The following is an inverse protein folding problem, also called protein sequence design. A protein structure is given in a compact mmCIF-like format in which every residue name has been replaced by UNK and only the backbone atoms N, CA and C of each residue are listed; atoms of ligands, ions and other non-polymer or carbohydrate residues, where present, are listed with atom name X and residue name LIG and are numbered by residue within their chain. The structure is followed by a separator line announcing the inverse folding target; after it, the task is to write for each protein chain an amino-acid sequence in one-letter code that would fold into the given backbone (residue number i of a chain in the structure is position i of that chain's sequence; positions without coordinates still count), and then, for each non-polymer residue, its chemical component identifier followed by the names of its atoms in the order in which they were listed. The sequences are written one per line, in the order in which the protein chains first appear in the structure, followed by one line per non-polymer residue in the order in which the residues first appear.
data_IF_328953765027
#
_entry.id   IF_328953765027
#
_cell.length_a   1.000
_cell.length_b   1.000
_cell.length_c   1.000
_cell.angle_alpha   90.00
_cell.angle_beta   90.00
_cell.angle_gamma   90.00
#
_symmetry.space_group_name_H-M   'P 1'
#
loop_
_entity.id
_entity.type
_entity.pdbx_description
1 polymer ?
#
# COMPACT_ATOMS: atom_id res chain seq x y z
N UNK A 1 -26.49 24.47 0.73
CA UNK A 1 -26.36 25.09 1.77
C UNK A 1 -24.84 25.94 2.37
N UNK A 2 -23.69 25.24 2.26
CA UNK A 2 -22.21 25.21 2.35
C UNK A 2 -21.82 26.58 1.35
N UNK A 3 -22.35 26.80 0.28
CA UNK A 3 -21.59 27.69 -0.55
C UNK A 3 -22.68 28.53 -0.22
N UNK A 4 -23.35 29.36 0.52
CA UNK A 4 -24.35 30.31 1.10
C UNK A 4 -23.74 30.95 2.56
N UNK A 5 -23.37 29.84 2.99
CA UNK A 5 -22.81 30.22 4.44
C UNK A 5 -21.40 30.79 3.81
N UNK A 6 -20.71 30.08 3.14
CA UNK A 6 -19.29 30.86 2.48
C UNK A 6 -19.32 31.55 2.31
N UNK A 7 -20.84 32.49 1.04
CA UNK A 7 -21.07 34.22 0.27
C UNK A 7 -21.78 34.89 1.91
N UNK A 8 -22.29 34.47 3.04
CA UNK A 8 -22.39 34.83 4.38
C UNK A 8 -21.04 35.38 5.24
N UNK A 9 -20.16 34.33 5.62
CA UNK A 9 -18.61 34.94 6.08
C UNK A 9 -18.06 35.67 5.27
N UNK A 10 -17.77 35.77 3.73
CA UNK A 10 -16.87 36.51 3.15
C UNK A 10 -17.63 37.73 3.21
N UNK A 11 -19.26 38.18 3.21
CA UNK A 11 -19.84 39.40 3.63
C UNK A 11 -19.52 39.84 4.59
N UNK A 12 -19.43 38.90 5.91
CA UNK A 12 -19.32 39.25 7.57
C UNK A 12 -17.25 40.22 7.21
N UNK A 13 -16.49 39.53 6.33
CA UNK A 13 -15.10 39.84 6.39
C UNK A 13 -15.38 41.14 6.21
N UNK A 14 -15.61 41.24 4.34
CA UNK A 14 -15.78 42.43 3.83
C UNK A 14 -16.35 43.64 4.45
N UNK A 15 -17.48 43.26 5.24
CA UNK A 15 -17.88 44.52 6.38
C UNK A 15 -16.92 44.72 7.21
N UNK A 16 -16.48 44.31 7.66
CA UNK A 16 -15.04 44.11 8.75
C UNK A 16 -14.39 45.05 8.36
N UNK A 17 -13.55 44.88 7.33
CA UNK A 17 -12.48 45.22 6.70
C UNK A 17 -12.91 46.95 6.05
N UNK A 18 -14.50 46.72 5.32
CA UNK A 18 -14.96 48.15 5.36
C UNK A 18 -15.11 49.69 6.49
N UNK A 19 -15.49 48.51 7.99
CA UNK A 19 -15.45 49.37 8.86
C UNK A 19 -13.92 50.24 9.57
N UNK A 20 -13.09 48.87 8.95
CA UNK A 20 -11.84 49.71 9.42
C UNK A 20 -11.06 50.39 8.42
N UNK A 21 -11.79 50.89 7.32
CA UNK A 21 -11.06 51.65 6.06
C UNK A 21 -11.82 52.47 6.66
N UNK A 22 -13.09 52.87 7.22
CA UNK A 22 -13.58 54.47 7.14
C UNK A 22 -12.94 54.99 8.85
N UNK A 23 -12.80 53.92 10.16
CA UNK A 23 -12.53 54.55 10.94
C UNK A 23 -10.36 55.19 10.28
N UNK A 24 -9.90 54.55 9.52
CA UNK A 24 -8.63 55.26 9.34
C UNK A 24 -8.95 56.57 8.70
N UNK A 25 -9.99 56.31 7.69
CA UNK A 25 -10.15 57.93 6.82
C UNK A 25 -10.56 59.09 8.26
N UNK A 26 -11.29 58.68 8.81
CA UNK A 26 -11.85 59.52 10.02
C UNK A 26 -10.55 60.46 11.10
N UNK A 27 -9.62 59.20 11.12
CA UNK A 27 -8.31 59.39 12.27
C UNK A 27 -7.32 60.33 10.95
N UNK A 28 -7.55 60.29 9.74
CA UNK A 28 -6.75 61.01 8.84
C UNK A 28 -7.28 62.37 8.34
N UNK A 29 -8.74 62.67 8.48
CA UNK A 29 -9.83 63.77 8.46
C UNK A 29 -9.08 64.74 9.86
N UNK A 30 -9.20 63.73 10.75
CA UNK A 30 -8.98 65.00 12.36
C UNK A 30 -7.34 65.03 12.33
N UNK A 31 -6.30 64.38 11.86
CA UNK A 31 -5.24 65.51 11.38
C UNK A 31 -4.84 66.32 10.58
N UNK A 32 -5.56 66.06 9.57
CA UNK A 32 -5.42 67.36 8.92
C UNK A 32 -6.21 68.75 8.75
N UNK A 33 -7.18 68.51 9.86
CA UNK A 33 -8.24 69.94 10.44
C UNK A 33 -7.03 69.88 11.82
N UNK A 34 -6.31 69.36 12.24
CA UNK A 34 -5.69 69.89 13.42
C UNK A 34 -4.42 70.71 12.67
N UNK A 35 -3.81 69.97 11.62
CA UNK A 35 -2.96 70.75 10.61
C UNK A 35 -3.17 71.99 10.13
N UNK A 36 -4.25 72.15 9.50
CA UNK A 36 -4.88 73.30 8.86
C UNK A 36 -5.38 74.31 10.04
N UNK A 37 -5.42 74.37 11.14
CA UNK A 37 -5.63 75.24 12.61
C UNK A 37 -4.59 75.73 12.38
N UNK A 38 -3.36 75.36 13.11
CA UNK A 38 -1.77 75.62 12.80
C UNK A 38 -1.67 76.42 11.78
N UNK A 39 -1.52 76.08 10.18
CA UNK A 39 -1.86 76.73 9.48
C UNK A 39 -2.15 78.46 9.13
N UNK A 40 -3.60 78.11 9.80
CA UNK A 40 -3.79 79.40 9.66
C UNK A 40 -3.18 80.77 11.15
N UNK A 41 -3.12 80.20 12.09
CA UNK A 41 -2.08 81.05 13.05
C UNK A 41 -1.19 82.04 12.11
N UNK A 42 0.27 81.57 10.90
CA UNK A 42 0.94 81.74 10.37
C UNK A 42 0.92 82.54 9.32
N UNK A 43 -0.32 83.08 8.57
CA UNK A 43 -0.45 83.29 7.14
C UNK A 43 -1.21 84.89 7.50
N UNK A 44 -0.36 85.95 7.94
CA UNK A 44 -0.76 87.25 7.73
C UNK A 44 0.65 87.97 6.97
N UNK A 45 0.45 88.49 5.85
CA UNK A 45 1.56 88.83 5.00
C UNK A 45 1.41 90.81 5.59
N UNK A 46 2.11 91.64 5.94
CA UNK A 46 2.27 92.98 5.82
C UNK A 46 4.10 93.32 5.50
N UNK A 47 4.55 93.07 4.01
CA UNK A 47 5.07 94.30 3.15
C UNK A 47 4.99 95.63 4.08
N UNK A 48 6.80 96.06 4.01
CA UNK A 48 7.30 97.01 3.16
C UNK A 48 7.87 98.15 4.40
N UNK A 49 8.81 98.52 5.02
CA UNK A 49 9.32 99.69 5.47
C UNK A 49 10.86 100.13 5.88
N UNK A 50 11.88 99.62 5.57
CA UNK A 50 12.85 99.17 6.48
C UNK A 50 13.65 100.78 6.79
N UNK A 51 13.75 100.72 8.01
CA UNK A 51 14.58 101.92 8.61
C UNK A 51 15.81 101.39 9.24
N UNK A 52 17.20 101.75 8.41
CA UNK A 52 18.43 100.81 8.91
C UNK A 52 18.83 101.23 10.63
N UNK A 53 18.24 102.04 11.25
CA UNK A 53 18.64 102.47 12.28
C UNK A 53 17.65 101.29 13.61
N UNK A 54 16.46 100.87 12.65
CA UNK A 54 15.58 100.36 13.88
C UNK A 54 15.74 98.55 13.49
N UNK A 55 16.56 98.16 11.78
CA UNK A 55 17.20 97.10 11.95
C UNK A 55 18.16 96.77 12.65
N UNK A 56 19.32 97.28 13.03
CA UNK A 56 20.35 97.37 13.87
C UNK A 56 19.81 96.69 15.26
N UNK A 57 18.73 97.24 15.95
CA UNK A 57 18.08 97.05 16.82
C UNK A 57 17.35 95.71 16.91
N UNK A 58 16.51 95.76 16.08
CA UNK A 58 15.88 94.63 15.85
C UNK A 58 16.95 92.89 15.59
N UNK A 59 17.50 92.96 14.75
CA UNK A 59 18.50 92.08 14.03
C UNK A 59 18.97 91.67 15.61
N UNK A 60 19.88 92.68 15.87
CA UNK A 60 20.56 92.75 17.50
C UNK A 60 19.33 91.91 18.41
N UNK A 61 18.02 92.14 18.25
CA UNK A 61 17.51 91.51 19.49
C UNK A 61 16.82 90.19 18.94
N UNK A 62 16.72 89.67 17.35
CA UNK A 62 16.99 88.49 16.83
C UNK A 62 17.98 87.60 17.20
N UNK A 63 18.97 88.12 16.93
CA UNK A 63 20.50 87.33 17.05
C UNK A 63 20.49 87.43 18.68
N UNK A 64 19.85 88.14 19.65
CA UNK A 64 20.01 87.61 21.18
C UNK A 64 19.16 86.57 21.33
N UNK A 65 17.85 86.70 20.58
CA UNK A 65 16.84 85.70 20.62
C UNK A 65 17.77 84.02 20.16
N UNK A 66 18.33 84.12 19.14
CA UNK A 66 18.70 83.32 18.46
C UNK A 66 19.88 82.32 19.17
N UNK A 67 20.71 83.33 19.94
CA UNK A 67 21.94 83.43 21.05
C UNK A 67 21.18 82.42 22.29
N UNK A 68 19.97 83.10 22.59
CA UNK A 68 19.81 82.32 23.83
C UNK A 68 19.02 81.40 23.23
N UNK A 69 18.20 80.61 22.12
CA UNK A 69 17.97 79.62 21.44
C UNK A 69 18.50 78.68 21.45
N UNK A 70 20.15 79.07 20.97
CA UNK A 70 21.11 78.32 20.73
C UNK A 70 21.97 77.48 21.76
N UNK A 71 22.27 78.77 23.35
CA UNK A 71 21.98 78.04 24.29
C UNK A 71 21.09 77.07 25.04
N UNK A 72 20.13 77.25 24.93
CA UNK A 72 18.59 76.12 25.20
C UNK A 72 18.67 74.76 24.60
N UNK A 73 19.03 75.12 23.01
CA UNK A 73 19.42 74.14 22.51
C UNK A 73 21.03 73.26 22.73
N UNK A 74 21.75 74.02 23.42
CA UNK A 74 22.56 73.46 24.05
C UNK A 74 22.61 72.71 25.50
N UNK A 75 22.05 73.34 26.11
CA UNK A 75 21.58 72.55 27.08
C UNK A 75 20.23 71.29 26.94
N UNK A 76 19.83 71.36 26.10
CA UNK A 76 19.03 70.11 25.48
C UNK A 76 19.58 69.35 24.86
N UNK A 77 20.73 69.43 24.10
CA UNK A 77 21.75 68.30 23.56
C UNK A 77 22.66 67.60 24.83
N UNK A 78 22.91 68.83 26.12
CA UNK A 78 23.26 68.09 27.63
C UNK A 78 22.83 67.24 28.01
N UNK A 79 21.51 67.73 28.27
CA UNK A 79 20.24 67.01 29.48
C UNK A 79 20.72 65.60 28.49
N UNK A 80 20.22 65.53 26.75
CA UNK A 80 20.32 64.58 26.22
C UNK A 80 21.39 63.48 26.31
N UNK A 81 22.64 63.65 25.89
CA UNK A 81 24.06 62.98 26.05
C UNK A 81 23.61 62.52 28.14
N UNK A 82 23.02 63.30 28.61
CA UNK A 82 23.19 63.33 30.51
C UNK A 82 22.27 62.03 30.72
N UNK A 83 21.31 61.88 29.95
CA UNK A 83 20.16 60.38 29.74
C UNK A 83 20.90 59.68 28.75
N UNK A 84 21.22 59.91 28.04
CA UNK A 84 21.77 58.26 27.59
C UNK A 84 23.02 58.06 27.67
N UNK A 85 23.82 58.86 28.95
CA UNK A 85 25.29 58.15 29.59
C UNK A 85 24.05 57.74 30.65
N UNK A 86 23.27 57.39 31.40
CA UNK A 86 22.13 56.77 31.98
C UNK A 86 21.82 55.82 32.14
N UNK A 87 21.17 55.89 30.57
CA UNK A 87 20.66 54.65 30.02
C UNK A 87 21.58 53.72 29.67
N UNK A 88 22.49 54.30 29.28
CA UNK A 88 24.09 53.16 28.76
C UNK A 88 24.33 52.50 30.06
N UNK A 89 24.99 53.47 31.49
CA UNK A 89 25.14 53.23 32.61
C UNK A 89 23.63 51.62 33.04
N UNK A 90 22.87 52.21 32.68
CA UNK A 90 21.59 51.02 33.42
C UNK A 90 21.88 49.82 32.32
N UNK A 91 22.16 49.51 31.60
CA UNK A 91 21.94 49.04 29.91
C UNK A 91 23.31 48.22 30.82
N UNK A 92 24.08 49.07 30.67
CA UNK A 92 25.53 47.76 31.39
C UNK A 92 25.49 47.31 32.95
N UNK A 93 24.60 47.97 33.92
CA UNK A 93 24.18 47.30 35.27
C UNK A 93 23.13 46.04 35.11
N UNK A 94 22.02 46.32 33.75
CA UNK A 94 20.89 44.81 33.72
C UNK A 94 21.99 43.86 32.90
N UNK A 95 22.50 44.48 32.46
CA UNK A 95 24.01 43.59 31.73
C UNK A 95 24.66 42.05 32.51
N UNK A 96 25.44 43.38 33.37
CA UNK A 96 26.14 42.82 34.70
C UNK A 96 25.10 41.72 35.73
N UNK A 97 23.95 42.22 36.01
CA UNK A 97 23.14 41.52 36.66
C UNK A 97 22.68 40.27 36.24
N UNK A 98 22.25 40.35 35.00
CA UNK A 98 21.84 39.34 33.91
C UNK A 98 23.05 38.31 33.84
N UNK A 99 24.18 38.28 33.73
CA UNK A 99 25.70 37.73 33.78
C UNK A 99 25.75 37.62 35.06
N UNK A 100 25.83 38.23 36.28
CA UNK A 100 26.19 37.58 37.60
C UNK A 100 24.77 36.37 38.30
N UNK A 101 23.61 37.00 37.56
CA UNK A 101 22.10 36.38 37.47
C UNK A 101 22.71 34.54 36.81
N UNK A 102 23.58 34.92 35.46
CA UNK A 102 23.74 33.46 35.19
C UNK A 102 24.96 32.54 35.72
N UNK A 103 25.58 33.13 35.88
CA UNK A 103 26.86 32.63 36.74
C UNK A 103 26.37 32.03 38.14
N UNK A 104 25.55 32.64 39.04
CA UNK A 104 24.74 32.05 39.80
C UNK A 104 23.72 31.29 40.06
N UNK A 105 23.42 30.75 38.42
CA UNK A 105 22.39 29.76 37.83
C UNK A 105 23.71 28.45 37.98
N UNK A 106 23.17 27.42 38.88
CA UNK A 106 24.23 26.55 38.79
C UNK A 106 24.07 25.39 37.68
N UNK A 107 25.27 24.61 37.14
CA UNK A 107 25.39 23.54 36.25
C UNK A 107 24.67 22.95 36.33
N UNK A 108 24.02 22.76 37.32
CA UNK A 108 22.47 21.87 37.17
C UNK A 108 21.33 22.11 36.51
N UNK A 109 21.31 24.00 36.54
CA UNK A 109 19.89 24.35 35.34
C UNK A 109 20.51 24.21 34.35
N UNK A 110 21.54 24.31 33.58
CA UNK A 110 22.09 24.05 32.24
C UNK A 110 21.68 22.35 31.89
N UNK A 111 22.48 21.57 33.04
CA UNK A 111 21.78 20.33 32.52
C UNK A 111 20.48 19.88 32.55
N UNK A 112 19.56 20.50 33.40
CA UNK A 112 17.90 20.03 33.22
C UNK A 112 17.21 20.86 32.25
N UNK A 113 17.84 21.81 31.17
CA UNK A 113 17.99 22.34 30.59
C UNK A 113 17.99 21.56 29.29
N UNK A 114 19.30 21.16 29.41
CA UNK A 114 19.57 19.81 27.72
C UNK A 114 18.62 18.52 28.22
N UNK A 115 18.40 18.09 29.27
CA UNK A 115 17.60 16.73 29.68
C UNK A 115 16.17 16.95 29.50
N UNK A 116 15.67 19.01 29.43
CA UNK A 116 14.06 19.06 28.95
C UNK A 116 14.67 19.05 28.06
N UNK A 117 15.61 19.32 27.02
CA UNK A 117 15.25 19.46 25.91
C UNK A 117 15.00 18.15 24.94
N UNK A 118 16.32 17.31 25.18
CA UNK A 118 16.24 15.59 24.78
C UNK A 118 15.00 15.25 24.85
N UNK A 119 14.30 15.14 26.33
CA UNK A 119 13.25 14.57 26.47
C UNK A 119 11.91 15.64 25.46
N UNK A 120 12.18 16.91 24.96
CA UNK A 120 10.91 17.66 23.79
C UNK A 120 11.35 16.61 23.09
N UNK A 121 12.56 16.27 22.34
CA UNK A 121 12.58 16.36 21.35
C UNK A 121 12.42 14.30 21.06
N UNK A 122 12.87 13.82 22.22
CA UNK A 122 12.02 12.44 21.99
C UNK A 122 10.53 12.25 21.85
N UNK A 123 9.49 13.47 22.73
CA UNK A 123 8.11 13.70 22.53
C UNK A 123 7.86 13.93 21.11
N UNK A 124 8.84 14.91 20.36
CA UNK A 124 8.44 15.55 19.19
C UNK A 124 8.22 14.68 18.39
N UNK A 125 9.49 13.73 18.63
CA UNK A 125 9.73 12.47 17.59
C UNK A 125 9.01 11.40 17.69
N UNK A 126 7.97 10.91 18.87
CA UNK A 126 7.03 9.93 18.97
C UNK A 126 6.35 10.66 18.64
N UNK A 127 5.47 12.21 18.38
CA UNK A 127 4.24 12.53 18.33
C UNK A 127 4.34 12.74 16.73
N UNK A 128 5.43 12.50 16.10
CA UNK A 128 5.83 12.72 14.66
C UNK A 128 5.56 11.45 14.19
N UNK A 129 5.92 10.51 14.93
CA UNK A 129 5.60 9.06 14.61
C UNK A 129 4.49 8.28 14.71
N UNK A 130 3.75 8.75 15.65
CA UNK A 130 2.26 8.38 15.97
C UNK A 130 1.75 9.43 14.73
N UNK A 131 1.80 10.63 14.44
CA UNK A 131 1.12 11.07 13.48
C UNK A 131 1.09 10.44 11.87
N UNK A 132 2.69 9.87 11.69
CA UNK A 132 2.86 9.31 10.80
C UNK A 132 2.16 7.61 10.33
N UNK A 133 2.09 6.97 11.59
CA UNK A 133 1.28 5.70 11.61
C UNK A 133 -0.29 6.09 12.35
N UNK A 134 -1.09 6.98 12.00
CA UNK A 134 -2.16 7.67 12.17
C UNK A 134 -2.72 8.01 10.71
N UNK A 135 -1.59 8.34 9.37
CA UNK A 135 -1.76 8.66 8.08
C UNK A 135 -1.47 7.16 7.12
N UNK A 136 -0.62 6.34 8.07
CA UNK A 136 -0.52 5.19 7.16
C UNK A 136 -1.97 4.32 7.89
N UNK A 137 -2.52 4.16 9.06
CA UNK A 137 -3.67 3.29 8.92
C UNK A 137 -4.37 4.22 8.09
N UNK A 138 -4.77 5.33 8.02
CA UNK A 138 -6.00 6.14 7.46
C UNK A 138 -5.85 5.07 5.49
N UNK A 139 -4.30 5.69 5.29
CA UNK A 139 -4.60 4.83 3.88
C UNK A 139 -4.65 3.34 3.45
N UNK A 140 -4.46 2.74 4.92
CA UNK A 140 -4.92 1.19 4.56
C UNK A 140 -6.39 0.76 4.91
N UNK A 141 -7.10 1.90 5.05
CA UNK A 141 -8.76 1.70 5.60
C UNK A 141 -8.81 2.72 4.40
N UNK A 142 -8.78 3.44 3.62
CA UNK A 142 -9.34 3.52 2.21
C UNK A 142 -8.77 2.28 1.24
N UNK A 143 -8.01 1.91 1.32
CA UNK A 143 -7.14 1.01 0.40
C UNK A 143 -8.36 -0.19 0.70
N UNK A 144 -8.52 -0.72 2.04
CA UNK A 144 -9.47 -1.82 2.68
C UNK A 144 -10.64 -1.23 2.09
N UNK A 145 -11.12 -0.23 1.74
CA UNK A 145 -12.68 -0.07 1.47
C UNK A 145 -12.87 0.26 -0.16
N UNK A 146 -11.66 0.44 -0.72
CA UNK A 146 -11.50 0.59 -2.24
C UNK A 146 -11.62 -0.84 -2.40
N UNK A 147 -11.05 -2.12 -2.20
CA UNK A 147 -10.60 -3.47 -2.12
C UNK A 147 -12.33 -4.31 -2.13
N UNK A 148 -12.91 -3.81 -0.60
CA UNK A 148 -14.27 -3.81 0.05
C UNK A 148 -15.56 -3.86 -1.53
N UNK A 149 -15.57 -2.19 -1.93
CA UNK A 149 -16.55 -1.97 -3.10
C UNK A 149 -15.89 -2.86 -4.08
N UNK A 150 -14.70 -2.94 -4.28
CA UNK A 150 -14.39 -3.95 -5.63
C UNK A 150 -14.81 -5.10 -5.67
N UNK A 151 -15.22 -6.19 -4.49
CA UNK A 151 -15.11 -7.41 -4.15
C UNK A 151 -16.85 -7.09 -4.17
N UNK A 152 -17.54 -5.74 -3.60
CA UNK A 152 -19.26 -6.53 -3.93
C UNK A 152 -19.27 -6.22 -5.74
N UNK A 153 -18.80 -5.39 -6.39
CA UNK A 153 -18.35 -4.83 -7.89
C UNK A 153 -18.11 -6.62 -8.33
N UNK A 154 -17.55 -7.19 -8.40
CA UNK A 154 -17.25 -8.53 -8.79
C UNK A 154 -18.36 -9.57 -8.24
N UNK A 155 -18.59 -9.28 -7.11
CA UNK A 155 -20.04 -10.54 -6.52
C UNK A 155 -21.50 -10.33 -7.28
N UNK A 156 -21.52 -8.87 -7.85
CA UNK A 156 -22.47 -8.13 -8.47
C UNK A 156 -22.52 -8.76 -9.47
N UNK A 157 -21.45 -8.89 -10.42
CA UNK A 157 -21.18 -9.35 -11.62
C UNK A 157 -21.08 -10.73 -11.87
N UNK A 158 -20.71 -11.60 -10.73
CA UNK A 158 -20.71 -13.02 -11.09
C UNK A 158 -22.30 -13.52 -10.72
N UNK A 159 -23.03 -12.64 -10.11
CA UNK A 159 -24.45 -13.10 -9.98
C UNK A 159 -25.05 -12.69 -11.22
N UNK A 160 -25.03 -11.52 -11.88
CA UNK A 160 -25.72 -11.51 -12.99
C UNK A 160 -25.39 -12.06 -14.05
N UNK A 161 -23.83 -12.25 -14.18
CA UNK A 161 -23.79 -13.77 -15.29
C UNK A 161 -24.29 -14.83 -14.73
N UNK A 162 -24.12 -15.22 -14.08
CA UNK A 162 -25.05 -16.85 -13.30
C UNK A 162 -26.40 -16.63 -13.61
N UNK A 163 -26.70 -15.98 -13.11
CA UNK A 163 -28.46 -15.78 -14.23
C UNK A 163 -28.74 -15.03 -15.14
N UNK A 164 -28.19 -14.71 -15.64
CA UNK A 164 -27.97 -14.72 -17.42
C UNK A 164 -27.90 -16.13 -18.03
N UNK A 165 -26.54 -16.90 -17.31
CA UNK A 165 -26.57 -18.26 -17.45
C UNK A 165 -27.64 -19.46 -17.73
N UNK A 166 -28.26 -18.49 -16.59
CA UNK A 166 -29.55 -19.74 -15.88
C UNK A 166 -30.44 -19.63 -16.96
N UNK A 167 -31.07 -18.40 -17.17
CA UNK A 167 -31.83 -18.09 -18.28
C UNK A 167 -32.15 -18.44 -19.46
N UNK A 168 -30.53 -18.43 -20.13
CA UNK A 168 -29.86 -19.27 -21.22
C UNK A 168 -29.87 -20.38 -21.33
N UNK A 169 -29.84 -21.27 -20.25
CA UNK A 169 -29.74 -22.54 -19.96
C UNK A 169 -31.22 -23.05 -20.12
N UNK A 170 -32.17 -22.44 -19.64
CA UNK A 170 -33.64 -22.85 -19.11
C UNK A 170 -33.43 -23.82 -17.45
N UNK A 171 -32.41 -23.28 -16.84
CA UNK A 171 -32.02 -24.11 -15.76
C UNK A 171 -32.67 -23.70 -14.82
N UNK A 172 -33.37 -23.82 -13.65
CA UNK A 172 -33.70 -23.61 -12.33
C UNK A 172 -32.87 -23.51 -11.40
N UNK A 173 -31.60 -24.18 -11.59
CA UNK A 173 -30.17 -24.22 -10.47
C UNK A 173 -29.69 -22.94 -11.08
N UNK A 174 -28.97 -22.54 -9.73
CA UNK A 174 -27.48 -21.39 -10.27
C UNK A 174 -26.77 -22.53 -10.85
N UNK A 175 -26.02 -21.72 -12.31
CA UNK A 175 -25.18 -22.54 -12.80
C UNK A 175 -23.87 -22.10 -12.36
N UNK A 176 -22.76 -22.75 -11.90
CA UNK A 176 -21.81 -22.12 -11.31
C UNK A 176 -20.51 -21.92 -12.94
N UNK A 177 -20.52 -20.69 -12.63
CA UNK A 177 -19.12 -20.40 -13.85
C UNK A 177 -17.85 -21.07 -13.80
N UNK A 178 -17.51 -20.87 -12.89
CA UNK A 178 -16.11 -21.60 -13.00
C UNK A 178 -16.42 -23.33 -13.25
N UNK A 179 -17.20 -23.81 -12.51
CA UNK A 179 -17.73 -25.60 -13.33
C UNK A 179 -17.70 -25.63 -14.81
N UNK A 180 -18.53 -24.62 -15.16
CA UNK A 180 -18.77 -24.72 -16.74
C UNK A 180 -17.24 -24.39 -17.46
N UNK A 181 -16.52 -22.55 -16.97
CA UNK A 181 -15.56 -23.10 -17.43
C UNK A 181 -14.10 -23.86 -17.55
N UNK A 182 -14.05 -24.85 -16.35
CA UNK A 182 -13.50 -25.92 -16.28
C UNK A 182 -13.73 -26.98 -17.30
N UNK A 183 -15.13 -27.54 -17.30
CA UNK A 183 -15.82 -28.22 -18.12
C UNK A 183 -15.13 -27.50 -19.93
N UNK A 184 -15.39 -26.39 -19.93
CA UNK A 184 -15.25 -26.05 -21.29
C UNK A 184 -13.50 -26.53 -21.71
N UNK A 185 -12.85 -25.91 -20.76
CA UNK A 185 -11.56 -26.37 -20.97
C UNK A 185 -10.90 -27.61 -20.99
N UNK A 186 -11.67 -28.55 -20.07
CA UNK A 186 -11.47 -30.20 -20.40
C UNK A 186 -12.13 -30.41 -21.88
N UNK A 187 -12.97 -30.29 -22.18
CA UNK A 187 -13.48 -30.81 -23.41
C UNK A 187 -12.47 -30.06 -24.92
N UNK A 188 -12.22 -28.63 -24.13
CA UNK A 188 -10.68 -27.84 -25.80
C UNK A 188 -9.81 -28.76 -26.03
N UNK A 189 -9.65 -29.14 -24.84
CA UNK A 189 -7.99 -30.13 -24.30
C UNK A 189 -8.17 -31.15 -24.89
N UNK A 190 -9.16 -32.35 -24.94
CA UNK A 190 -9.87 -33.44 -25.37
C UNK A 190 -9.63 -33.36 -26.55
N UNK A 191 -10.23 -32.07 -27.65
CA UNK A 191 -10.78 -32.15 -28.87
C UNK A 191 -9.14 -31.36 -29.31
N UNK A 192 -8.25 -30.91 -28.89
CA UNK A 192 -6.66 -30.49 -29.22
C UNK A 192 -5.92 -32.34 -29.21
N UNK A 193 -6.41 -33.02 -28.28
CA UNK A 193 -5.48 -34.38 -28.32
C UNK A 193 -6.13 -35.34 -29.04
N UNK A 194 -7.78 -35.55 -29.68
CA UNK A 194 -8.14 -36.43 -30.92
C UNK A 194 -7.26 -35.61 -32.43
N UNK A 195 -7.03 -34.15 -32.35
CA UNK A 195 -6.66 -33.46 -33.53
C UNK A 195 -5.26 -34.13 -33.65
N UNK A 196 -4.82 -34.06 -32.87
CA UNK A 196 -3.17 -34.79 -32.53
C UNK A 196 -3.16 -36.01 -32.54
N UNK A 197 -4.04 -36.90 -32.21
CA UNK A 197 -4.54 -38.32 -32.61
C UNK A 197 -4.50 -38.44 -34.38
N UNK A 198 -5.61 -37.68 -34.36
CA UNK A 198 -5.74 -37.34 -36.09
C UNK A 198 -4.51 -37.33 -37.07
N UNK A 199 -3.41 -36.15 -36.57
CA UNK A 199 -2.16 -36.24 -37.54
C UNK A 199 -1.59 -36.96 -37.13
N UNK A 200 -1.36 -37.70 -36.05
CA UNK A 200 -0.34 -38.94 -36.32
C UNK A 200 -0.72 -40.26 -37.21
N UNK A 201 -2.30 -40.15 -36.87
CA UNK A 201 -2.54 -41.18 -38.10
C UNK A 201 -2.23 -41.13 -39.68
N UNK A 202 -2.69 -39.79 -39.86
CA UNK A 202 -2.42 -39.76 -41.26
C UNK A 202 -1.32 -39.31 -41.56
N UNK A 203 0.11 -39.24 -40.48
CA UNK A 203 1.09 -38.95 -40.98
C UNK A 203 1.93 -40.24 -41.08
N UNK A 204 1.25 -41.52 -40.31
CA UNK A 204 1.40 -43.16 -40.17
C UNK A 204 0.83 -43.73 -41.61
N UNK A 205 -0.59 -43.06 -42.02
CA UNK A 205 -1.30 -43.54 -43.40
C UNK A 205 -0.28 -42.98 -44.44
N UNK A 206 0.47 -42.00 -44.46
CA UNK A 206 1.42 -41.41 -45.40
C UNK A 206 2.68 -42.06 -45.75
N UNK A 207 3.02 -42.16 -44.59
CA UNK A 207 4.15 -43.37 -44.37
C UNK A 207 4.06 -44.44 -45.43
N UNK A 208 2.59 -45.18 -44.89
CA UNK A 208 2.49 -46.67 -45.32
C UNK A 208 2.09 -46.03 -46.56
N UNK A 209 0.93 -45.61 -47.13
CA UNK A 209 1.06 -45.44 -48.71
C UNK A 209 2.09 -45.25 -49.04
N UNK A 210 3.33 -44.13 -49.00
CA UNK A 210 4.69 -44.10 -49.88
C UNK A 210 5.58 -44.99 -49.87
N UNK A 211 5.40 -46.74 -48.70
CA UNK A 211 5.85 -47.39 -48.93
C UNK A 211 5.42 -48.54 -49.72
N UNK A 212 3.72 -48.42 -50.00
CA UNK A 212 3.30 -49.25 -50.85
C UNK A 212 3.50 -48.73 -52.47
N UNK A 213 3.58 -47.70 -52.64
CA UNK A 213 4.04 -46.86 -53.87
C UNK A 213 5.36 -47.35 -54.40
N UNK A 214 6.35 -46.95 -53.32
CA UNK A 214 7.33 -47.63 -53.52
C UNK A 214 7.43 -49.42 -53.75
N UNK A 215 6.48 -50.14 -53.44
CA UNK A 215 6.94 -51.07 -53.92
C UNK A 215 5.94 -51.95 -55.09
N UNK A 216 5.15 -50.58 -55.47
CA UNK A 216 4.64 -50.75 -56.96
C UNK A 216 5.56 -50.22 -57.69
N UNK A 217 6.03 -49.28 -57.58
CA UNK A 217 7.11 -48.40 -58.37
C UNK A 217 8.70 -49.31 -58.67
N UNK A 218 8.91 -50.57 -58.05
CA UNK A 218 9.80 -51.39 -57.90
C UNK A 218 9.20 -52.54 -58.05
N UNK A 219 8.42 -52.51 -59.39
CA UNK A 219 8.21 -54.19 -60.42
C UNK A 219 9.37 -55.39 -60.03
N UNK A 220 9.03 -56.11 -59.45
CA UNK A 220 9.83 -57.65 -59.56
C UNK A 220 10.71 -57.21 -59.12
N UNK A 221 11.55 -57.00 -57.67
CA UNK A 221 12.53 -57.20 -57.08
C UNK A 221 12.58 -58.26 -56.34
N UNK A 222 13.04 -59.61 -57.00
CA UNK A 222 13.83 -60.31 -56.34
C UNK A 222 14.49 -60.07 -55.21
N UNK A 223 14.01 -61.30 -54.10
CA UNK A 223 14.32 -61.35 -52.64
C UNK A 223 15.32 -62.12 -53.15
N UNK A 224 16.58 -60.91 -52.28
CA UNK A 224 17.85 -61.89 -52.74
C UNK A 224 19.50 -60.84 -52.75
N UNK A 225 19.93 -59.81 -51.42
CA UNK A 225 20.79 -59.16 -51.75
C UNK A 225 21.00 -58.67 -50.36
N UNK A 226 22.23 -58.96 -49.76
CA UNK A 226 22.64 -58.78 -48.26
C UNK A 226 22.88 -57.32 -47.29
N UNK A 227 22.41 -56.52 -47.31
CA UNK A 227 22.60 -55.04 -46.22
C UNK A 227 22.36 -55.68 -44.64
N UNK A 228 23.25 -56.20 -44.21
CA UNK A 228 22.75 -56.15 -42.26
C UNK A 228 23.34 -54.76 -41.46
N UNK A 229 22.43 -54.14 -41.76
CA UNK A 229 22.64 -52.84 -41.17
C UNK A 229 21.50 -52.21 -41.53
N UNK A 230 20.27 -52.41 -39.77
CA UNK A 230 19.09 -51.65 -40.24
C UNK A 230 17.68 -52.43 -40.28
N UNK A 231 18.15 -53.78 -40.62
CA UNK A 231 16.76 -54.95 -41.12
C UNK A 231 15.79 -54.92 -39.81
N UNK A 232 15.02 -53.95 -39.18
CA UNK A 232 13.81 -54.58 -38.37
C UNK A 232 13.37 -55.69 -39.44
N UNK A 233 13.38 -56.81 -38.74
CA UNK A 233 12.86 -57.94 -39.33
C UNK A 233 11.51 -58.12 -38.34
N UNK A 234 11.05 -57.80 -39.40
CA UNK A 234 9.07 -58.21 -38.46
C UNK A 234 8.67 -59.50 -38.69
N UNK A 235 8.19 -59.53 -37.52
CA UNK A 235 7.75 -61.48 -37.32
C UNK A 235 7.22 -61.91 -38.26
N UNK A 236 6.84 -61.64 -39.11
CA UNK A 236 6.38 -62.27 -40.29
C UNK A 236 7.21 -62.68 -41.44
N UNK A 237 8.62 -61.78 -41.47
CA UNK A 237 9.96 -62.71 -42.17
C UNK A 237 10.74 -63.51 -41.25
N UNK A 238 10.55 -62.89 -40.16
CA UNK A 238 11.08 -64.29 -38.96
C UNK A 238 10.99 -65.89 -39.44
N UNK A 239 9.15 -65.58 -39.42
CA UNK A 239 8.40 -66.87 -39.82
C UNK A 239 8.81 -67.36 -41.06
N UNK A 240 8.98 -66.83 -42.16
CA UNK A 240 8.96 -67.21 -43.63
C UNK A 240 10.32 -67.51 -43.64
N UNK A 241 11.90 -67.09 -43.38
CA UNK A 241 12.69 -67.76 -42.66
C UNK A 241 12.63 -68.97 -42.26
N UNK A 242 11.84 -69.22 -41.40
CA UNK A 242 11.83 -71.09 -40.40
C UNK A 242 10.83 -72.06 -41.54
N UNK A 243 9.97 -71.23 -42.27
CA UNK A 243 9.19 -71.96 -42.83
C UNK A 243 9.61 -72.15 -44.59
N UNK A 244 10.62 -71.56 -44.71
CA UNK A 244 11.35 -71.76 -46.22
C UNK A 244 12.21 -72.83 -46.22
N UNK A 245 11.20 -73.88 -46.38
CA UNK A 245 11.55 -75.87 -46.16
C UNK A 245 12.36 -75.99 -47.86
N UNK A 246 14.10 -76.20 -47.71
CA UNK A 246 14.78 -77.23 -48.51
C UNK A 246 15.46 -76.41 -49.26
N UNK A 247 16.64 -76.32 -48.57
CA UNK A 247 17.90 -76.96 -49.28
C UNK A 247 19.24 -75.88 -49.04
N UNK A 248 19.24 -75.30 -47.95
CA UNK A 248 20.09 -74.87 -47.03
C UNK A 248 20.72 -75.51 -46.05
N UNK A 249 19.84 -76.13 -45.34
CA UNK A 249 20.45 -76.98 -44.23
C UNK A 249 20.69 -78.18 -44.31
N UNK A 250 20.78 -78.83 -45.20
CA UNK A 250 21.38 -80.80 -45.63
C UNK A 250 22.64 -80.03 -46.89
N UNK A 251 23.33 -78.63 -46.94
CA UNK A 251 24.49 -79.02 -47.29
C UNK A 251 25.76 -79.31 -46.38
N UNK A 252 26.76 -79.82 -47.20
CA UNK A 252 27.85 -79.50 -45.64
C UNK A 252 28.87 -78.54 -45.89
N UNK A 253 28.97 -78.37 -47.04
CA UNK A 253 29.50 -76.26 -47.51
C UNK A 253 28.85 -75.54 -46.99
N UNK A 254 27.68 -75.29 -46.51
CA UNK A 254 27.13 -74.18 -45.42
C UNK A 254 27.17 -74.11 -44.28
N UNK A 255 27.05 -75.11 -43.73
CA UNK A 255 27.03 -75.48 -41.80
C UNK A 255 27.08 -74.11 -41.64
N UNK A 256 28.54 -73.64 -41.78
CA UNK A 256 29.28 -72.06 -41.13
C UNK A 256 28.06 -71.39 -41.36
N UNK A 257 27.96 -70.75 -42.46
CA UNK A 257 27.25 -69.44 -42.95
C UNK A 257 25.34 -69.77 -42.48
N UNK A 258 25.18 -70.83 -42.52
CA UNK A 258 23.75 -70.97 -41.92
C UNK A 258 23.52 -71.36 -40.36
N UNK A 259 24.87 -71.67 -39.56
CA UNK A 259 25.31 -71.49 -38.48
C UNK A 259 25.16 -70.04 -37.81
N UNK A 260 26.25 -68.81 -38.78
CA UNK A 260 26.08 -67.60 -38.31
C UNK A 260 24.85 -66.79 -38.99
N UNK A 261 23.91 -67.53 -39.36
CA UNK A 261 22.69 -66.81 -39.30
C UNK A 261 21.39 -67.25 -38.61
N UNK A 262 21.73 -68.57 -38.06
CA UNK A 262 21.19 -68.67 -36.58
C UNK A 262 21.34 -68.09 -35.57
N UNK A 263 22.69 -67.73 -35.50
CA UNK A 263 23.21 -67.11 -34.21
C UNK A 263 22.95 -65.34 -34.96
N UNK A 264 22.84 -65.24 -35.98
CA UNK A 264 22.24 -64.21 -35.93
C UNK A 264 20.98 -63.97 -35.86
N UNK A 265 19.80 -64.85 -36.01
CA UNK A 265 18.79 -64.62 -35.21
C UNK A 265 18.29 -64.80 -34.08
N UNK A 266 19.44 -66.02 -33.48
CA UNK A 266 18.85 -65.99 -32.14
C UNK A 266 19.45 -64.57 -31.13
N UNK A 267 20.62 -63.88 -31.27
CA UNK A 267 20.88 -62.67 -30.95
C UNK A 267 19.68 -61.29 -31.30
N UNK A 268 19.12 -61.65 -32.60
CA UNK A 268 18.43 -60.78 -32.76
C UNK A 268 16.85 -60.99 -31.90
N UNK A 269 16.58 -62.37 -31.71
CA UNK A 269 15.14 -62.37 -31.26
C UNK A 269 15.38 -62.10 -29.35
N UNK A 270 16.91 -62.17 -29.24
CA UNK A 270 17.06 -61.66 -27.96
C UNK A 270 17.07 -60.81 -27.57
N UNK A 271 17.94 -59.91 -28.62
CA UNK A 271 17.59 -58.03 -28.40
C UNK A 271 15.92 -57.64 -28.40
N UNK A 272 15.41 -58.29 -29.18
CA UNK A 272 13.74 -58.02 -29.59
C UNK A 272 12.98 -58.10 -28.23
N UNK A 273 13.60 -59.55 -27.82
CA UNK A 273 12.79 -59.52 -26.07
C UNK A 273 13.59 -58.79 -25.31
N UNK A 274 14.85 -58.05 -25.35
CA UNK A 274 15.06 -57.47 -24.08
C UNK A 274 14.65 -55.97 -24.46
N UNK A 275 14.43 -55.24 -25.61
CA UNK A 275 13.79 -54.32 -25.99
C UNK A 275 12.44 -54.33 -24.99
N UNK A 276 11.31 -55.13 -25.48
CA UNK A 276 10.14 -55.42 -25.24
C UNK A 276 10.51 -55.31 -23.84
N UNK A 277 11.25 -56.32 -23.41
CA UNK A 277 11.43 -56.02 -21.44
C UNK A 277 11.56 -54.64 -20.78
N UNK A 278 12.77 -53.86 -21.81
CA UNK A 278 12.84 -52.45 -21.49
C UNK A 278 11.64 -51.77 -21.53
N UNK A 279 10.86 -51.94 -22.34
CA UNK A 279 9.78 -51.30 -23.06
C UNK A 279 8.84 -51.15 -21.89
N UNK A 280 8.30 -52.73 -21.14
CA UNK A 280 7.52 -52.55 -20.64
C UNK A 280 8.09 -52.15 -19.18
N UNK A 281 9.15 -52.60 -18.61
CA UNK A 281 9.71 -51.48 -17.72
C UNK A 281 9.82 -50.03 -17.90
N UNK A 282 9.92 -49.62 -18.61
CA UNK A 282 9.63 -48.30 -19.07
C UNK A 282 8.09 -48.02 -18.69
N UNK A 283 7.74 -48.48 -19.00
CA UNK A 283 5.38 -48.03 -19.05
C UNK A 283 5.18 -48.43 -17.57
N UNK A 284 5.81 -49.41 -16.66
CA UNK A 284 5.53 -49.93 -15.54
C UNK A 284 6.02 -48.63 -14.82
N UNK A 285 7.53 -47.99 -14.90
CA UNK A 285 7.89 -46.62 -14.25
C UNK A 285 6.66 -45.79 -14.58
N UNK A 286 6.62 -45.55 -15.81
CA UNK A 286 5.86 -43.87 -16.28
C UNK A 286 4.94 -44.54 -15.81
N UNK A 287 3.71 -45.46 -15.62
CA UNK A 287 2.33 -46.05 -14.65
C UNK A 287 2.60 -45.55 -13.51
N UNK A 288 3.40 -45.85 -12.89
CA UNK A 288 4.05 -45.56 -11.22
C UNK A 288 4.15 -44.11 -10.92
N UNK A 289 4.95 -43.31 -11.60
CA UNK A 289 4.54 -41.98 -11.68
C UNK A 289 3.40 -41.52 -11.65
N UNK A 290 2.89 -41.80 -12.81
CA UNK A 290 1.46 -41.07 -13.20
C UNK A 290 0.40 -41.92 -11.85
N UNK A 291 0.38 -42.84 -11.61
CA UNK A 291 -0.62 -43.24 -10.01
C UNK A 291 -0.24 -42.95 -9.18
N UNK A 292 1.32 -42.34 -8.37
CA UNK A 292 1.57 -40.96 -7.29
C UNK A 292 1.12 -39.44 -7.65
N UNK A 293 0.97 -39.07 -8.58
CA UNK A 293 0.67 -37.93 -8.96
C UNK A 293 -0.73 -38.03 -9.32
N UNK A 294 -1.93 -38.98 -9.88
CA UNK A 294 -3.03 -38.93 -9.35
C UNK A 294 -3.05 -39.34 -7.94
N UNK A 295 -2.60 -39.91 -7.20
CA UNK A 295 -2.72 -39.84 -5.82
C UNK A 295 -2.49 -38.67 -4.84
N UNK A 296 -1.29 -37.98 -5.55
CA UNK A 296 -1.29 -36.98 -5.02
C UNK A 296 -2.41 -35.66 -5.15
N UNK A 297 -2.59 -35.40 -6.40
CA UNK A 297 -3.68 -34.78 -6.99
C UNK A 297 -4.91 -35.14 -5.91
N UNK A 298 -5.57 -36.57 -6.03
CA UNK A 298 -6.55 -36.54 -4.93
C UNK A 298 -6.40 -36.31 -3.71
N UNK A 299 -5.39 -36.45 -2.82
CA UNK A 299 -5.02 -36.03 -1.72
C UNK A 299 -5.09 -34.04 -1.64
N UNK A 300 -4.71 -33.92 -2.44
CA UNK A 300 -5.06 -32.04 -2.62
C UNK A 300 -6.38 -31.79 -3.01
N UNK A 301 -7.16 -32.37 -3.84
CA UNK A 301 -8.57 -32.39 -3.88
C UNK A 301 -9.62 -32.84 -2.68
N UNK A 302 -8.93 -33.87 -1.55
CA UNK A 302 -9.49 -34.50 -0.38
C UNK A 302 -9.53 -33.12 0.58
N UNK A 303 -8.29 -32.38 0.17
CA UNK A 303 -8.41 -31.50 1.97
C UNK A 303 -8.91 -30.17 1.16
N UNK A 304 -9.34 -29.82 -0.21
CA UNK A 304 -9.27 -28.67 -0.81
C UNK A 304 -10.57 -29.16 -1.67
N UNK A 305 -11.64 -29.58 -0.88
CA UNK A 305 -13.08 -29.56 -1.98
C UNK A 305 -12.42 -28.25 -2.98
N UNK A 306 -12.94 -28.27 -4.01
CA UNK A 306 -12.58 -27.28 -5.56
C UNK A 306 -13.49 -26.07 -5.09
N UNK A 307 -13.36 -25.02 -4.03
CA UNK A 307 -13.86 -23.70 -3.95
C UNK A 307 -12.95 -23.07 -5.39
N UNK A 308 -14.20 -23.34 -5.65
CA UNK A 308 -14.37 -22.11 -7.08
C UNK A 308 -14.05 -20.97 -6.49
N UNK A 309 -13.42 -19.86 -7.01
CA UNK A 309 -13.16 -18.96 -6.90
C UNK A 309 -14.57 -18.23 -6.90
N UNK A 310 -15.78 -18.14 -7.65
CA UNK A 310 -16.90 -17.26 -7.66
C UNK A 310 -17.59 -17.75 -6.56
N UNK A 311 -17.55 -19.28 -6.38
CA UNK A 311 -18.55 -19.94 -4.89
C UNK A 311 -18.20 -18.92 -3.49
N UNK A 312 -16.66 -18.67 -3.25
CA UNK A 312 -16.12 -18.54 -2.34
C UNK A 312 -15.95 -17.13 -2.40
N UNK A 313 -16.28 -16.27 -3.68
CA UNK A 313 -16.80 -14.89 -3.45
C UNK A 313 -18.07 -14.77 -3.52
N UNK A 314 -19.21 -15.70 -3.64
CA UNK A 314 -20.34 -15.66 -3.23
C UNK A 314 -21.05 -15.96 -2.00
N UNK A 315 -19.75 -16.71 -1.04
CA UNK A 315 -19.72 -16.96 0.15
C UNK A 315 -20.20 -15.99 1.23
N UNK A 316 -21.91 -16.48 1.32
CA UNK A 316 -22.39 -15.69 2.69
C UNK A 316 -22.90 -13.93 1.66
N UNK A 317 -23.17 -14.52 0.13
CA UNK A 317 -23.54 -13.42 -0.26
C UNK A 317 -25.41 -13.62 -0.39
N UNK A 318 -25.90 -13.13 -0.16
CA UNK A 318 -27.53 -12.99 -0.53
C UNK A 318 -27.55 -11.82 -0.97
N UNK A 319 -28.57 -11.69 -1.96
CA UNK A 319 -28.91 -10.51 -2.63
C UNK A 319 -29.86 -10.25 -2.23
N UNK A 320 -30.40 -9.81 -0.75
CA UNK A 320 -31.32 -9.37 0.33
C UNK A 320 -30.52 -8.43 1.81
N UNK A 321 -28.75 -8.55 1.29
CA UNK A 321 -28.10 -8.37 2.35
C UNK A 321 -27.40 -6.68 1.60
N UNK A 322 -27.72 -6.71 0.54
CA UNK A 322 -27.10 -5.46 -0.13
C UNK A 322 -27.61 -4.47 0.51
N UNK A 323 -29.20 -4.21 0.64
CA UNK A 323 -29.45 -3.06 1.74
C UNK A 323 -29.94 -2.96 3.04
N UNK A 324 -29.13 -3.82 3.55
CA UNK A 324 -28.86 -3.91 5.12
C UNK A 324 -28.21 -3.07 5.48
N UNK A 325 -27.06 -3.67 4.88
CA UNK A 325 -25.53 -3.04 5.20
C UNK A 325 -25.31 -1.38 5.02
N UNK A 326 -25.48 -1.09 4.27
CA UNK A 326 -26.07 0.75 4.33
C UNK A 326 -26.62 1.24 5.51
N UNK A 327 -27.09 0.58 6.17
CA UNK A 327 -28.22 0.75 7.34
C UNK A 327 -27.50 0.57 8.58
N UNK A 328 -26.59 -0.13 8.78
CA UNK A 328 -26.03 -0.61 9.59
C UNK A 328 -24.78 0.17 9.89
N UNK A 329 -24.13 0.19 8.61
CA UNK A 329 -22.99 1.28 8.75
C UNK A 329 -23.29 2.71 8.93
N UNK A 330 -24.53 3.63 8.53
CA UNK A 330 -24.64 4.57 8.62
C UNK A 330 -25.22 4.61 10.12
N UNK A 331 -25.79 3.69 10.83
CA UNK A 331 -26.13 3.22 12.05
C UNK A 331 -24.93 3.50 12.91
N UNK A 332 -23.36 2.99 12.98
CA UNK A 332 -22.37 2.75 13.44
C UNK A 332 -21.29 4.05 13.22
N UNK A 333 -21.44 4.75 12.13
CA UNK A 333 -20.91 6.09 12.36
C UNK A 333 -21.31 7.39 12.75
N UNK A 334 -22.81 6.70 12.79
CA UNK A 334 -23.68 8.27 13.73
C UNK A 334 -23.49 7.72 15.13
N UNK A 335 -23.05 6.60 15.66
CA UNK A 335 -22.90 6.17 17.49
C UNK A 335 -21.49 6.78 17.65
N UNK A 336 -20.20 6.98 16.77
CA UNK A 336 -19.37 6.99 16.76
C UNK A 336 -18.85 8.47 16.66
N UNK A 337 -19.45 9.18 15.74
CA UNK A 337 -19.78 10.52 15.85
C UNK A 337 -20.46 11.80 17.40
N UNK A 338 -20.83 10.72 17.66
CA UNK A 338 -22.13 11.25 19.22
C UNK A 338 -20.51 11.07 20.33
N UNK A 339 -20.45 9.64 20.20
CA UNK A 339 -19.06 9.95 21.63
C UNK A 339 -17.69 10.22 21.57
N UNK A 340 -17.81 10.98 20.10
CA UNK A 340 -16.26 12.02 20.45
C UNK A 340 -17.13 13.61 20.44
N UNK A 341 -17.89 14.11 20.17
CA UNK A 341 -18.73 15.44 20.66
C UNK A 341 -19.03 15.04 22.35
N UNK A 342 -19.08 14.68 23.10
CA UNK A 342 -19.01 13.91 24.37
C UNK A 342 -17.79 13.89 25.10
N UNK A 343 -16.76 13.34 24.27
CA UNK A 343 -15.41 13.26 25.16
C UNK A 343 -14.93 15.01 24.63
N UNK A 344 -14.80 15.89 23.92
CA UNK A 344 -14.85 17.42 23.54
C UNK A 344 -15.06 18.10 24.79
N UNK A 345 -16.51 17.86 25.24
CA UNK A 345 -17.13 18.85 25.92
C UNK A 345 -16.44 18.71 27.53
N UNK A 346 -16.05 17.33 27.99
CA UNK A 346 -15.44 17.07 29.00
C UNK A 346 -14.21 17.38 29.48
N UNK A 347 -13.81 17.82 28.52
CA UNK A 347 -12.12 18.75 28.62
C UNK A 347 -11.52 19.93 28.85
N UNK A 348 -12.73 20.73 28.50
CA UNK A 348 -12.51 22.23 28.47
C UNK A 348 -13.59 22.66 29.76
N UNK A 349 -13.19 22.06 31.30
CA UNK A 349 -13.63 22.95 32.27
C UNK A 349 -13.13 22.13 33.48
N UNK A 350 -11.91 22.59 34.05
CA UNK A 350 -11.76 22.55 35.13
C UNK A 350 -10.36 22.40 35.82
N UNK A 351 -9.83 23.89 35.86
CA UNK A 351 -8.26 23.68 36.86
C UNK A 351 -8.68 24.89 37.54
N UNK A 352 -9.25 24.57 39.04
CA UNK A 352 -8.86 25.00 40.27
C UNK A 352 -9.34 24.40 41.72
N UNK A 353 -8.56 24.77 42.41
CA UNK A 353 -8.39 24.76 43.47
C UNK A 353 -8.98 23.56 44.65
N UNK A 354 -7.56 23.06 45.43
CA UNK A 354 -7.94 22.30 46.64
C UNK A 354 -9.10 21.98 47.61
N UNK A 355 -9.44 21.50 48.23
CA UNK A 355 -9.34 20.73 49.56
C UNK A 355 -10.04 19.81 49.94
N UNK A 356 -9.52 19.24 51.15
CA UNK A 356 -9.56 17.55 52.13
C UNK A 356 -10.81 16.92 52.32
N UNK A 357 -11.39 16.03 51.88
CA UNK A 357 -11.56 14.96 53.39
C UNK A 357 -12.11 13.76 53.04
N UNK A 358 -11.77 12.79 53.54
CA UNK A 358 -11.74 11.41 53.61
C UNK A 358 -13.65 11.14 53.09
N UNK A 359 -13.64 10.39 52.97
CA UNK A 359 -14.52 8.89 52.95
C UNK A 359 -14.96 8.11 51.86
N UNK A 360 -15.13 6.37 52.65
CA UNK A 360 -15.15 5.37 51.62
C UNK A 360 -16.84 5.08 51.70
N UNK A 361 -17.02 4.90 50.43
CA UNK A 361 -17.79 3.71 50.06
C UNK A 361 -17.37 3.54 48.23
N UNK A 362 -16.77 2.46 47.91
CA UNK A 362 -16.97 0.93 47.32
C UNK A 362 -18.72 1.14 46.46
N UNK A 363 -19.21 1.15 45.72
CA UNK A 363 -19.61 -0.27 45.08
C UNK A 363 -19.27 -1.00 43.84
N UNK A 364 -18.85 -2.45 43.78
CA UNK A 364 -18.72 -3.28 43.44
C UNK A 364 -19.49 -2.91 42.16
N UNK A 365 -19.36 -3.23 40.88
CA UNK A 365 -19.59 -3.97 39.75
C UNK A 365 -19.03 -4.29 39.00
N UNK A 366 -18.80 -5.51 38.77
CA UNK A 366 -18.13 -6.83 38.04
C UNK A 366 -18.37 -6.39 36.05
N UNK A 367 -17.66 -6.15 35.89
CA UNK A 367 -18.12 -6.14 34.32
C UNK A 367 -16.28 -6.71 33.80
N UNK A 368 -15.89 -8.03 33.65
CA UNK A 368 -15.47 -8.62 33.27
C UNK A 368 -15.40 -8.57 31.38
N UNK A 369 -14.58 -7.57 31.48
CA UNK A 369 -13.96 -7.59 30.26
C UNK A 369 -12.81 -8.43 29.54
N UNK A 370 -13.56 -9.87 29.43
CA UNK A 370 -12.49 -11.20 29.09
C UNK A 370 -12.24 -10.73 27.57
N UNK A 371 -10.65 -10.65 27.67
CA UNK A 371 -10.15 -10.19 25.66
C UNK A 371 -10.74 -11.50 24.73
N UNK A 372 -10.14 -11.47 23.81
CA UNK A 372 -11.01 -12.47 22.97
C UNK A 372 -9.85 -13.52 23.21
N UNK A 373 -10.15 -14.67 22.83
CA UNK A 373 -9.51 -15.57 23.12
C UNK A 373 -7.53 -15.67 22.63
N UNK A 374 -7.57 -15.41 21.35
CA UNK A 374 -6.60 -15.33 20.57
C UNK A 374 -5.59 -14.40 21.08
N UNK A 375 -5.90 -12.98 21.69
CA UNK A 375 -5.15 -12.10 21.88
C UNK A 375 -4.55 -12.23 23.32
N UNK A 376 -5.89 -13.19 24.10
CA UNK A 376 -5.28 -13.93 25.40
C UNK A 376 -4.11 -14.96 25.66
N UNK A 377 -4.27 -15.38 24.22
CA UNK A 377 -2.80 -16.62 24.43
C UNK A 377 -1.62 -16.01 23.77
N UNK A 378 -2.01 -14.65 22.65
CA UNK A 378 -0.97 -13.90 22.79
C UNK A 378 -0.18 -13.30 23.89
N UNK A 379 -0.80 -12.68 24.87
CA UNK A 379 -0.68 -12.16 26.34
C UNK A 379 0.25 -12.56 26.96
N UNK A 380 -0.42 -14.64 26.93
CA UNK A 380 -0.03 -15.57 28.14
C UNK A 380 1.78 -16.06 27.41
N UNK A 381 1.64 -15.49 26.07
CA UNK A 381 3.12 -16.36 25.31
C UNK A 381 4.18 -14.87 25.30
N UNK A 382 3.63 -13.94 25.12
CA UNK A 382 4.60 -12.81 25.69
C UNK A 382 4.95 -12.55 26.90
N UNK A 383 4.55 -12.94 27.81
CA UNK A 383 4.28 -12.96 29.60
C UNK A 383 5.27 -14.06 30.19
N UNK A 384 5.39 -14.87 28.79
CA UNK A 384 5.90 -16.39 29.19
C UNK A 384 7.49 -16.02 29.05
N UNK A 385 7.56 -15.24 27.70
CA UNK A 385 8.83 -15.33 26.81
C UNK A 385 9.20 -13.94 27.86
N UNK A 386 8.60 -13.01 28.35
CA UNK A 386 9.02 -11.62 29.73
C UNK A 386 10.19 -12.85 30.69
N UNK A 387 9.21 -14.00 31.05
CA UNK A 387 9.69 -14.65 32.30
C UNK A 387 10.87 -15.17 32.35
N UNK A 388 11.34 -16.22 30.68
CA UNK A 388 12.31 -16.68 30.33
C UNK A 388 13.71 -15.70 29.93
N UNK A 389 13.60 -14.47 29.76
CA UNK A 389 14.57 -13.62 29.43
C UNK A 389 14.65 -12.84 30.71
N UNK A 390 14.07 -12.81 31.48
CA UNK A 390 14.28 -12.41 33.42
C UNK A 390 15.80 -13.65 33.87
N UNK A 391 15.17 -15.02 33.27
CA UNK A 391 15.64 -16.33 34.27
C UNK A 391 17.21 -16.54 33.46
N UNK A 392 17.60 -16.12 32.45
CA UNK A 392 18.89 -16.08 31.85
C UNK A 392 19.74 -14.68 32.24
N UNK A 393 19.10 -13.53 32.61
CA UNK A 393 20.25 -12.17 33.44
C UNK A 393 20.12 -12.70 34.81
N UNK A 394 20.35 -13.56 35.67
CA UNK A 394 20.77 -14.14 36.98
C UNK A 394 21.39 -15.50 36.44
#
# INVERSE_FOLDING_TARGET
KMKLQSKAEALKILNHELAECKKERDRLIMMLESKALLEQECDSPKLCGLNIDELNYSESREVQILKDKNKLLHLEIEDLKQRLNSAQGDMKVLRRDRIGARESLPAENNVIWHQREELIQELEHTKARVRHLSTDLQALLDEKEELVTERDAYRCKVHRLNHELAVLLKSKSQVDIDSLIMENKYLKERCDQIIAEKELVLHSLSKYKAMLDKKKMKGNVRLGTNTTSGMVVTHKQVHELLEGNGTSWNSPYNTEATLADLRSLSLALLDALQDKTLALTHQRKANKILADRVSNLESRLSKEEPIYPSQLLLEGYTSSEVDKDLNTSIKTCLNDTALLEEKIEETECKSQSNDNNEKSANPSGSVDETLPPELQELVMKAMKEISLDNSLET
#
